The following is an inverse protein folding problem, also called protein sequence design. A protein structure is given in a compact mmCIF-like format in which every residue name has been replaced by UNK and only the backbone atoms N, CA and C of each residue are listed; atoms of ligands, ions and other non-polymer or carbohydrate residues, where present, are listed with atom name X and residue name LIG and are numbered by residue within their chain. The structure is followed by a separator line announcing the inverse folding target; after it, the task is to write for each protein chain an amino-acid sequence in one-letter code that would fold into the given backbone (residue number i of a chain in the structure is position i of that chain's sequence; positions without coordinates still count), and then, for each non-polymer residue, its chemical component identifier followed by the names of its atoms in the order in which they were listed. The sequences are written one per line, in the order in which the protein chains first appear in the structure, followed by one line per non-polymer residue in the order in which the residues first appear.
data_IF_569765430359
#
_entry.id   IF_569765430359
#
_cell.length_a   1.000
_cell.length_b   1.000
_cell.length_c   1.000
_cell.angle_alpha   90.00
_cell.angle_beta   90.00
_cell.angle_gamma   90.00
#
_symmetry.space_group_name_H-M   'P 1'
#
loop_
_entity.id
_entity.type
_entity.pdbx_description
1 polymer ?
#
# COMPACT_ATOMS: atom_id res chain seq x y z
N UNK A 1 3.12 -22.76 -43.93
CA UNK A 1 4.04 -22.11 -43.27
C UNK A 1 4.45 -21.75 -41.94
N UNK A 2 6.04 -22.37 -41.61
CA UNK A 2 6.55 -22.45 -40.36
C UNK A 2 6.25 -21.24 -39.37
N UNK A 3 5.45 -21.44 -38.36
CA UNK A 3 5.27 -20.90 -37.11
C UNK A 3 6.73 -20.78 -36.48
N UNK A 4 7.94 -20.29 -36.62
CA UNK A 4 8.99 -19.99 -35.83
C UNK A 4 8.40 -19.34 -34.28
N UNK A 5 7.94 -19.60 -33.75
CA UNK A 5 7.57 -19.75 -32.22
C UNK A 5 8.90 -20.13 -31.64
N UNK A 6 10.09 -19.58 -32.03
CA UNK A 6 11.54 -19.91 -31.38
C UNK A 6 11.05 -19.36 -29.62
N UNK A 7 10.64 -20.32 -28.33
CA UNK A 7 10.65 -19.55 -27.17
C UNK A 7 12.27 -18.55 -26.80
N UNK A 8 11.43 -17.22 -26.92
CA UNK A 8 12.74 -16.71 -26.18
C UNK A 8 13.72 -17.19 -25.15
N UNK A 9 14.44 -17.92 -25.38
CA UNK A 9 15.22 -18.67 -24.33
C UNK A 9 14.81 -18.20 -22.83
N UNK A 10 14.50 -18.62 -22.02
CA UNK A 10 13.98 -18.59 -20.60
C UNK A 10 15.56 -17.93 -20.17
N UNK A 11 15.64 -17.11 -20.12
CA UNK A 11 16.89 -16.21 -19.22
C UNK A 11 17.23 -16.75 -17.95
N UNK A 12 17.58 -17.97 -17.32
CA UNK A 12 17.11 -18.28 -16.05
C UNK A 12 17.28 -16.80 -14.88
N UNK A 13 16.06 -16.72 -14.17
CA UNK A 13 16.43 -15.67 -12.98
C UNK A 13 17.31 -15.96 -12.44
N UNK A 14 18.23 -14.39 -11.91
CA UNK A 14 19.28 -14.50 -11.25
C UNK A 14 18.78 -15.24 -9.81
N UNK A 15 19.52 -15.61 -8.95
CA UNK A 15 19.03 -16.15 -7.68
C UNK A 15 18.30 -14.91 -6.89
N UNK A 16 18.95 -13.62 -6.54
CA UNK A 16 18.65 -13.26 -6.25
C UNK A 16 17.06 -12.33 -6.62
N UNK A 17 16.50 -12.58 -7.64
CA UNK A 17 15.49 -12.43 -7.96
C UNK A 17 14.56 -13.50 -7.02
N UNK A 18 14.88 -14.84 -7.36
CA UNK A 18 14.29 -15.71 -6.67
C UNK A 18 14.18 -15.73 -5.22
N UNK A 19 15.29 -14.89 -4.97
CA UNK A 19 15.50 -14.86 -3.28
C UNK A 19 14.30 -13.63 -2.74
N UNK A 20 14.22 -12.59 -3.70
CA UNK A 20 13.52 -11.46 -2.83
C UNK A 20 12.18 -11.73 -3.26
N UNK A 21 11.49 -12.32 -4.44
CA UNK A 21 9.97 -13.05 -4.03
C UNK A 21 10.09 -13.65 -3.41
N UNK A 22 10.31 -14.51 -2.96
CA UNK A 22 10.11 -15.76 -1.40
C UNK A 22 9.94 -14.78 -0.28
N UNK A 23 11.16 -14.13 -0.43
CA UNK A 23 11.34 -13.14 0.99
C UNK A 23 10.67 -11.90 1.33
N UNK A 24 10.11 -11.63 0.05
CA UNK A 24 8.68 -10.89 0.38
C UNK A 24 7.16 -11.02 0.58
N UNK A 25 7.44 -12.67 0.00
CA UNK A 25 6.11 -13.30 0.28
C UNK A 25 5.72 -14.04 1.95
N UNK A 26 7.78 -14.51 2.74
CA UNK A 26 7.37 -14.64 3.85
C UNK A 26 7.31 -13.24 4.96
N UNK A 27 7.69 -12.68 4.56
CA UNK A 27 7.68 -11.39 5.16
C UNK A 27 6.08 -10.36 5.22
N UNK A 28 5.52 -10.91 4.08
CA UNK A 28 4.23 -10.22 4.02
C UNK A 28 2.84 -11.38 4.43
N UNK A 29 3.26 -12.80 4.57
CA UNK A 29 2.58 -13.23 5.64
C UNK A 29 3.09 -13.05 7.27
N UNK A 30 4.12 -12.60 7.59
CA UNK A 30 4.38 -12.68 8.93
C UNK A 30 3.69 -11.54 9.39
N UNK A 31 3.86 -10.12 8.69
CA UNK A 31 3.47 -8.69 8.88
C UNK A 31 2.13 -9.16 8.76
N UNK A 32 1.21 -9.42 7.90
CA UNK A 32 -0.32 -9.64 7.95
C UNK A 32 -0.56 -10.59 9.43
N UNK A 33 -0.06 -11.54 10.41
CA UNK A 33 -0.44 -12.43 11.22
C UNK A 33 -0.57 -11.18 12.13
N UNK A 34 1.02 -10.80 12.54
CA UNK A 34 1.31 -9.56 13.35
C UNK A 34 0.07 -8.21 13.61
N UNK A 35 -0.16 -7.77 12.62
CA UNK A 35 -1.35 -6.93 11.95
C UNK A 35 -2.36 -7.40 12.24
N UNK A 36 -3.06 -8.41 11.83
CA UNK A 36 -4.44 -9.55 12.47
C UNK A 36 -4.42 -9.69 13.69
N UNK A 37 -3.47 -10.27 13.82
CA UNK A 37 -3.23 -10.55 16.07
C UNK A 37 -4.15 -9.22 16.81
N UNK A 38 -2.83 -7.71 16.07
CA UNK A 38 -3.01 -6.95 16.75
C UNK A 38 -4.82 -5.96 16.53
N UNK A 39 -5.31 -6.65 15.58
CA UNK A 39 -6.63 -6.22 15.34
C UNK A 39 -7.87 -6.95 15.55
N UNK A 40 -7.30 -8.13 16.47
CA UNK A 40 -8.16 -8.88 17.09
C UNK A 40 -8.27 -8.42 18.63
N UNK A 41 -7.02 -8.05 19.06
CA UNK A 41 -6.75 -7.82 20.55
C UNK A 41 -7.15 -6.06 20.67
N UNK A 42 -6.96 -5.14 20.04
CA UNK A 42 -7.56 -3.69 20.14
C UNK A 42 -8.19 -3.52 18.66
N UNK A 43 -9.31 -4.24 18.75
CA UNK A 43 -10.31 -3.45 17.39
C UNK A 43 -10.62 -2.43 17.53
N UNK A 44 -10.08 -2.06 15.71
CA UNK A 44 -9.77 -0.59 15.30
C UNK A 44 -10.49 -0.91 13.79
N UNK A 45 -11.10 -0.39 13.58
CA UNK A 45 -11.69 -0.32 11.93
C UNK A 45 -10.54 0.08 11.00
N UNK A 46 -9.93 1.06 11.29
CA UNK A 46 -8.27 1.32 10.54
C UNK A 46 -7.56 0.22 10.46
N UNK A 47 -7.45 -0.70 11.72
CA UNK A 47 -5.90 -2.03 11.88
C UNK A 47 -6.83 -2.73 10.93
N UNK A 48 -7.86 -3.14 10.71
CA UNK A 48 -8.74 -3.70 9.98
C UNK A 48 -8.81 -3.69 8.71
N UNK A 49 -8.86 -2.55 8.20
CA UNK A 49 -8.70 -1.82 6.94
C UNK A 49 -6.96 -2.56 6.46
N UNK A 50 -6.20 -1.76 7.39
CA UNK A 50 -4.82 -2.48 6.86
C UNK A 50 -4.26 -3.86 6.99
N UNK A 51 -5.18 -4.68 7.51
CA UNK A 51 -5.18 -6.01 7.75
C UNK A 51 -6.00 -6.43 6.34
N UNK A 52 -6.64 -5.76 5.87
CA UNK A 52 -7.41 -6.19 4.64
C UNK A 52 -6.07 -6.00 3.41
N UNK A 53 -5.54 -4.63 3.62
CA UNK A 53 -4.70 -4.02 2.25
C UNK A 53 -3.89 -5.13 2.66
N UNK A 54 -3.29 -5.38 3.91
CA UNK A 54 -2.05 -6.28 3.84
C UNK A 54 -2.29 -7.70 3.19
N UNK A 55 -3.10 -8.30 3.43
CA UNK A 55 -3.71 -9.55 2.54
C UNK A 55 -4.11 -8.89 1.14
N UNK A 56 -4.90 -8.45 0.73
CA UNK A 56 -5.25 -8.36 -0.61
C UNK A 56 -3.84 -8.21 -1.39
N UNK A 57 -3.45 -7.20 -1.30
CA UNK A 57 -2.30 -6.32 -1.87
C UNK A 57 -0.59 -6.69 -1.38
N UNK A 58 -0.85 -6.89 -0.46
CA UNK A 58 0.61 -7.77 -0.04
C UNK A 58 0.94 -9.05 0.02
N UNK A 59 0.04 -9.91 0.65
CA UNK A 59 0.34 -11.39 0.37
C UNK A 59 -0.25 -11.26 -1.06
N UNK A 60 -1.75 -11.00 -1.40
CA UNK A 60 -2.11 -11.66 -3.07
C UNK A 60 -0.78 -10.91 -4.12
N UNK A 61 -0.45 -10.14 -4.13
CA UNK A 61 0.39 -9.50 -4.88
C UNK A 61 1.75 -10.37 -5.39
N UNK A 62 2.55 -10.28 -3.57
CA UNK A 62 3.89 -11.46 -3.99
C UNK A 62 3.52 -12.83 -4.04
N UNK A 63 2.12 -13.75 -3.94
CA UNK A 63 1.96 -14.67 -4.37
C UNK A 63 1.99 -14.94 -5.79
N UNK A 64 1.13 -13.46 -6.97
CA UNK A 64 1.59 -13.98 -7.93
C UNK A 64 2.61 -13.50 -8.87
N UNK A 65 3.33 -12.85 -7.98
CA UNK A 65 5.13 -13.02 -8.38
C UNK A 65 5.63 -14.21 -8.55
N UNK A 66 4.84 -15.59 -7.60
CA UNK A 66 5.26 -16.48 -7.41
C UNK A 66 4.91 -17.54 -9.12
N UNK A 67 3.97 -17.34 -9.15
CA UNK A 67 2.95 -18.14 -10.27
C UNK A 67 3.55 -17.71 -11.11
N UNK A 68 3.99 -16.08 -11.41
CA UNK A 68 4.63 -15.40 -12.06
C UNK A 68 6.39 -16.08 -12.63
N UNK A 69 6.58 -16.36 -11.81
CA UNK A 69 8.28 -16.92 -11.80
C UNK A 69 8.26 -18.42 -12.09
N UNK A 70 7.02 -19.02 -11.76
CA UNK A 70 6.75 -20.26 -11.44
C UNK A 70 6.00 -20.88 -13.14
N UNK A 71 5.71 -19.74 -14.12
CA UNK A 71 5.28 -19.70 -15.11
C UNK A 71 3.80 -20.35 -15.33
N UNK A 72 2.94 -20.31 -14.12
CA UNK A 72 1.83 -21.31 -13.90
C UNK A 72 0.92 -19.91 -14.73
N UNK A 73 1.16 -19.01 -14.76
CA UNK A 73 0.54 -17.61 -15.03
C UNK A 73 0.65 -17.28 -16.18
N UNK A 74 -0.07 -17.24 -17.35
CA UNK A 74 0.24 -16.37 -18.67
C UNK A 74 0.15 -15.03 -18.55
N UNK A 75 1.52 -14.06 -19.05
CA UNK A 75 1.53 -12.81 -19.18
C UNK A 75 0.22 -11.94 -18.87
N UNK A 76 -0.94 -12.19 -19.88
CA UNK A 76 -2.05 -11.12 -19.82
C UNK A 76 -2.80 -11.21 -18.33
N UNK A 77 -2.95 -12.73 -18.43
CA UNK A 77 -3.96 -12.87 -17.02
C UNK A 77 -2.59 -12.53 -15.20
N UNK A 78 -1.62 -12.09 -15.36
CA UNK A 78 -0.60 -12.01 -14.65
C UNK A 78 -0.76 -10.18 -14.50
N UNK A 79 -0.75 -9.80 -15.81
CA UNK A 79 -1.10 -8.27 -15.94
C UNK A 79 -2.66 -7.80 -15.85
N UNK A 80 -3.90 -8.70 -15.87
CA UNK A 80 -4.86 -7.95 -15.23
C UNK A 80 -5.09 -8.41 -13.73
N UNK A 81 -4.32 -9.13 -13.00
CA UNK A 81 -4.74 -9.25 -11.72
C UNK A 81 -3.89 -8.24 -11.15
N UNK A 82 -2.63 -8.34 -11.34
CA UNK A 82 -1.60 -7.12 -10.97
C UNK A 82 -1.99 -5.41 -10.68
N UNK A 83 -3.39 -5.20 -11.96
CA UNK A 83 -3.86 -3.99 -12.62
C UNK A 83 -4.88 -3.86 -11.62
N UNK A 84 -5.95 -5.13 -11.57
CA UNK A 84 -6.98 -5.00 -10.40
C UNK A 84 -6.44 -4.75 -9.32
N UNK A 85 -5.44 -5.47 -8.73
CA UNK A 85 -5.18 -5.34 -7.08
C UNK A 85 -4.43 -4.35 -6.89
N UNK A 86 -4.07 -3.26 -7.88
CA UNK A 86 -3.14 -1.93 -7.67
C UNK A 86 -4.11 -0.75 -7.88
N UNK A 87 -5.24 -1.54 -8.48
CA UNK A 87 -6.29 -0.49 -8.22
C UNK A 87 -7.40 -0.27 -7.05
N UNK A 88 -7.29 -1.40 -6.35
CA UNK A 88 -7.99 -1.88 -5.22
C UNK A 88 -6.63 -1.41 -3.93
N UNK A 89 -5.38 -1.20 -4.59
CA UNK A 89 -4.66 -0.77 -3.07
C UNK A 89 -5.09 0.87 -3.21
N UNK A 90 -4.98 1.48 -4.05
CA UNK A 90 -5.50 3.08 -4.27
C UNK A 90 -6.54 3.17 -3.80
N UNK A 91 -7.91 2.40 -4.27
CA UNK A 91 -9.04 2.31 -3.61
C UNK A 91 -9.13 2.62 -1.98
N UNK A 92 -8.30 1.92 -1.40
CA UNK A 92 -8.13 1.47 -0.12
C UNK A 92 -7.60 2.55 0.96
N UNK A 93 -5.96 2.85 0.01
CA UNK A 93 -5.81 4.21 0.64
C UNK A 93 -6.22 5.11 0.60
N UNK A 94 -6.87 5.06 -0.54
CA UNK A 94 -8.06 6.41 -0.37
C UNK A 94 -9.19 6.57 0.53
N UNK A 95 -9.77 4.98 0.62
CA UNK A 95 -10.46 5.49 1.88
C UNK A 95 -9.68 5.43 3.38
N UNK A 96 -8.74 5.08 3.41
CA UNK A 96 -8.26 4.91 4.56
C UNK A 96 -7.60 6.82 5.07
N UNK A 97 -7.10 7.36 4.19
CA UNK A 97 -6.60 8.50 4.21
C UNK A 97 -8.05 9.88 4.20
N UNK A 98 -9.19 9.21 3.89
CA UNK A 98 -10.42 10.49 3.83
C UNK A 98 -11.38 10.11 5.23
N UNK A 99 -11.45 8.67 6.03
CA UNK A 99 -11.32 8.21 7.00
C UNK A 99 -10.29 8.94 8.46
N UNK A 100 -8.50 9.01 8.02
CA UNK A 100 -8.19 9.77 8.96
C UNK A 100 -8.39 11.32 8.91
N UNK A 101 -8.77 12.04 7.60
CA UNK A 101 -9.14 13.27 7.41
C UNK A 101 -10.32 13.45 8.51
N UNK A 102 -11.19 12.57 7.95
CA UNK A 102 -12.69 13.14 8.13
C UNK A 102 -12.78 12.92 10.14
N UNK A 103 -11.77 11.96 10.44
CA UNK A 103 -11.47 12.40 12.34
C UNK A 103 -10.43 13.82 12.60
N UNK A 104 -10.17 14.20 11.61
CA UNK A 104 -9.77 15.87 11.80
C UNK A 104 -10.69 16.65 11.57
N UNK A 105 -11.16 16.74 11.20
CA UNK A 105 -12.33 16.92 10.41
C UNK A 105 -13.28 17.59 11.70
N UNK A 106 -13.58 16.22 12.50
CA UNK A 106 -14.64 16.28 13.46
C UNK A 106 -14.96 17.33 14.47
N UNK A 107 -14.30 18.43 14.31
CA UNK A 107 -14.65 19.15 15.69
C UNK A 107 -14.91 20.86 15.15
N UNK A 108 -14.64 20.68 13.65
CA UNK A 108 -15.47 22.51 13.82
C UNK A 108 -15.98 23.30 12.34
N UNK A 109 -15.69 21.98 11.24
CA UNK A 109 -16.73 22.21 10.12
C UNK A 109 -16.85 20.72 9.48
N UNK A 110 -18.31 20.47 8.91
CA UNK A 110 -18.51 19.30 8.43
C UNK A 110 -17.50 18.74 7.05
N UNK A 111 -17.39 17.76 6.90
CA UNK A 111 -16.01 17.18 6.23
C UNK A 111 -16.85 17.64 4.19
N UNK A 112 -17.20 18.42 3.97
CA UNK A 112 -17.57 18.68 2.94
C UNK A 112 -17.31 19.81 2.07
N UNK A 113 -16.04 19.68 2.22
CA UNK A 113 -15.25 20.84 1.58
C UNK A 113 -15.05 20.33 -0.02
N UNK A 114 -14.73 21.37 -0.71
CA UNK A 114 -14.59 21.22 -2.10
C UNK A 114 -13.77 19.88 -2.94
N UNK A 115 -12.49 20.41 -2.05
CA UNK A 115 -11.56 19.44 -1.95
C UNK A 115 -11.71 17.90 -1.81
N UNK A 116 -12.57 17.38 -0.73
CA UNK A 116 -13.35 15.96 -0.97
C UNK A 116 -14.49 15.56 -1.91
N UNK A 117 -15.03 16.31 -2.26
CA UNK A 117 -15.33 16.35 -3.66
C UNK A 117 -15.04 16.00 -5.20
N UNK A 118 -13.40 17.07 -5.57
CA UNK A 118 -12.92 16.91 -6.19
C UNK A 118 -11.74 15.51 -6.36
N UNK A 119 -11.36 15.03 -5.03
CA UNK A 119 -10.56 14.08 -4.78
C UNK A 119 -11.36 12.57 -5.37
N UNK A 120 -12.82 12.65 -4.69
CA UNK A 120 -13.86 11.65 -4.86
C UNK A 120 -13.94 11.43 -6.89
N UNK A 121 -14.32 12.26 -7.02
CA UNK A 121 -14.54 12.45 -8.37
C UNK A 121 -13.18 12.08 -9.40
N UNK A 122 -11.90 12.54 -8.47
CA UNK A 122 -10.99 12.22 -9.59
C UNK A 122 -10.27 10.73 -9.31
N UNK A 123 -10.76 10.09 -7.91
CA UNK A 123 -10.54 8.54 -7.81
C UNK A 123 -11.95 8.11 -8.96
N UNK A 124 -12.97 8.30 -8.62
CA UNK A 124 -14.07 7.58 -9.80
C UNK A 124 -13.17 7.34 -11.53
N UNK A 125 -12.70 8.73 -11.46
CA UNK A 125 -11.81 9.04 -12.31
C UNK A 125 -11.17 7.78 -13.27
N UNK A 126 -10.05 8.11 -12.09
CA UNK A 126 -9.05 6.57 -11.93
C UNK A 126 -9.35 5.29 -12.26
N UNK A 127 -10.78 4.88 -11.71
CA UNK A 127 -11.41 3.90 -11.73
C UNK A 127 -11.87 3.41 -13.01
N UNK A 128 -12.57 4.26 -13.38
CA UNK A 128 -13.35 4.48 -15.03
C UNK A 128 -12.15 3.85 -15.86
N UNK A 129 -11.07 4.90 -15.92
CA UNK A 129 -10.06 4.56 -16.91
C UNK A 129 -9.24 3.42 -16.56
N UNK A 130 -9.18 2.75 -15.26
CA UNK A 130 -8.38 1.50 -15.36
C UNK A 130 -9.25 0.44 -16.05
N UNK A 131 -10.58 0.37 -15.68
CA UNK A 131 -11.84 -0.42 -16.34
C UNK A 131 -11.77 -0.11 -17.78
N UNK A 132 -11.87 1.02 -18.30
CA UNK A 132 -11.61 1.52 -19.68
C UNK A 132 -10.53 0.31 -20.66
N UNK A 133 -9.30 0.54 -19.72
CA UNK A 133 -7.66 0.24 -19.96
C UNK A 133 -8.02 -1.47 -19.88
N UNK A 134 -8.59 -1.88 -19.23
CA UNK A 134 -8.72 -3.85 -18.94
C UNK A 134 -9.98 -3.69 -20.51
N UNK A 135 -11.12 -3.28 -20.83
CA UNK A 135 -11.59 -3.89 -21.71
C UNK A 135 -10.92 -3.82 -23.00
N UNK A 136 -10.37 -2.02 -23.20
CA UNK A 136 -9.60 -1.72 -24.52
C UNK A 136 -8.54 -2.79 -25.21
N UNK A 137 -7.34 -2.95 -23.89
CA UNK A 137 -6.77 -4.21 -23.78
C UNK A 137 -6.63 -5.42 -23.82
N UNK A 138 -7.72 -5.97 -23.25
CA UNK A 138 -8.18 -7.53 -23.15
C UNK A 138 -9.65 -7.76 -23.63
N UNK A 139 -10.53 -7.44 -23.83
CA UNK A 139 -11.52 -7.80 -24.82
C UNK A 139 -11.62 -7.07 -26.31
N UNK A 140 -10.78 -6.24 -26.71
CA UNK A 140 -10.53 -5.52 -27.82
C UNK A 140 -9.20 -6.25 -28.65
N UNK A 141 -8.21 -7.04 -27.96
CA UNK A 141 -6.84 -7.15 -27.64
C UNK A 141 -5.67 -6.18 -28.49
N UNK A 142 -6.56 -4.59 -28.08
CA UNK A 142 -5.40 -3.41 -28.54
C UNK A 142 -4.91 -2.70 -27.21
N UNK A 143 -3.98 -3.97 -27.23
CA UNK A 143 -2.92 -3.55 -25.77
C UNK A 143 -2.34 -2.12 -25.99
N UNK A 144 -2.15 -2.01 -26.85
CA UNK A 144 -1.26 -0.56 -27.33
C UNK A 144 -1.99 0.62 -26.85
N UNK A 145 -3.40 0.80 -27.09
CA UNK A 145 -4.31 1.67 -26.74
C UNK A 145 -4.53 1.44 -24.91
N UNK A 146 -4.85 0.09 -24.78
CA UNK A 146 -4.77 -0.24 -23.43
C UNK A 146 -3.79 0.10 -22.48
N UNK A 147 -2.60 0.51 -22.44
CA UNK A 147 -1.55 0.85 -21.94
C UNK A 147 -1.26 1.94 -22.06
N UNK A 148 -1.77 2.69 -23.06
CA UNK A 148 -1.49 4.25 -23.09
C UNK A 148 -2.97 4.63 -21.59
N UNK A 149 -4.07 3.75 -22.30
CA UNK A 149 -5.38 4.35 -20.82
C UNK A 149 -4.63 4.24 -19.22
N UNK A 150 -4.14 3.34 -19.31
CA UNK A 150 -3.50 2.37 -18.06
C UNK A 150 -2.56 3.51 -17.33
N UNK A 151 -1.47 4.17 -18.49
CA UNK A 151 -0.86 5.25 -17.65
C UNK A 151 -1.64 6.26 -17.33
N UNK A 152 -2.50 7.01 -17.92
CA UNK A 152 -3.62 8.30 -18.04
C UNK A 152 -4.16 7.88 -16.71
N UNK A 153 -4.41 6.49 -16.25
CA UNK A 153 -5.27 6.01 -15.07
C UNK A 153 -4.10 6.63 -14.02
N UNK A 154 -2.77 6.42 -14.18
CA UNK A 154 -1.99 6.29 -12.94
C UNK A 154 -2.02 7.86 -12.78
N UNK A 155 -1.53 8.24 -13.70
CA UNK A 155 -1.59 9.94 -13.73
C UNK A 155 -2.63 10.72 -13.19
N UNK A 156 -3.44 10.39 -13.39
CA UNK A 156 -5.24 10.38 -12.51
C UNK A 156 -5.16 10.32 -11.34
N UNK A 157 -4.61 9.14 -10.83
CA UNK A 157 -3.90 8.51 -9.68
C UNK A 157 -3.00 9.28 -8.69
N UNK A 158 -2.03 10.31 -9.11
CA UNK A 158 -0.95 10.67 -8.78
C UNK A 158 -2.00 11.97 -8.86
N UNK A 159 -2.87 12.49 -9.58
CA UNK A 159 -3.45 13.69 -9.23
C UNK A 159 -4.14 14.01 -8.03
N UNK A 160 -4.89 12.52 -7.91
CA UNK A 160 -5.83 12.23 -6.25
C UNK A 160 -5.28 12.13 -5.40
N UNK A 161 -4.33 11.52 -5.39
CA UNK A 161 -3.24 11.36 -4.33
C UNK A 161 -3.02 12.93 -3.67
N UNK A 162 -2.55 13.53 -5.03
CA UNK A 162 -2.04 14.89 -4.00
C UNK A 162 -2.82 15.67 -3.51
N UNK A 163 -4.28 15.51 -4.02
CA UNK A 163 -5.44 16.13 -3.47
C UNK A 163 -5.81 15.86 -2.26
N UNK A 164 -5.84 14.61 -2.17
CA UNK A 164 -6.57 13.76 -1.47
C UNK A 164 -5.37 14.09 0.56
N UNK A 165 -3.83 13.93 0.18
CA UNK A 165 -3.13 14.16 0.74
C UNK A 165 -3.31 15.84 1.54
N UNK A 166 -3.51 16.95 0.59
CA UNK A 166 -3.75 18.14 0.58
C UNK A 166 -4.97 18.15 1.91
N UNK A 167 -6.11 17.54 1.59
CA UNK A 167 -7.07 17.37 2.02
C UNK A 167 -7.08 17.28 3.33
N UNK A 168 -6.25 16.09 3.66
CA UNK A 168 -5.97 15.10 4.97
C UNK A 168 -4.66 16.51 6.23
N UNK A 169 -3.82 17.20 5.53
CA UNK A 169 -3.23 17.95 6.07
C UNK A 169 -3.81 19.20 6.33
N UNK A 170 -5.08 20.02 5.40
CA UNK A 170 -5.48 21.27 5.57
C UNK A 170 -6.32 21.60 6.75
N UNK A 171 -6.44 20.37 8.12
CA UNK A 171 -6.98 20.60 9.39
C UNK A 171 -5.77 20.71 10.41
N UNK A 172 -4.50 20.32 10.41
CA UNK A 172 -3.02 20.32 10.35
C UNK A 172 -2.39 21.77 10.35
N UNK A 173 -2.52 22.60 9.33
CA UNK A 173 -2.14 23.51 8.73
C UNK A 173 -3.20 24.98 9.95
N UNK A 174 -4.47 24.52 10.15
CA UNK A 174 -5.29 25.26 10.79
C UNK A 174 -4.79 25.62 12.07
N UNK A 175 -4.75 24.19 12.49
CA UNK A 175 -4.56 24.16 14.51
C UNK A 175 -3.62 25.34 14.80
N UNK A 176 -2.13 25.38 13.58
CA UNK A 176 -1.47 26.62 14.11
C UNK A 176 -1.39 27.83 13.96
N UNK A 177 -3.19 28.15 13.88
CA UNK A 177 -3.71 29.50 13.72
C UNK A 177 -4.36 29.58 15.15
N UNK A 178 -4.04 29.01 16.03
CA UNK A 178 -4.51 28.85 17.17
C UNK A 178 -6.04 29.20 17.76
N UNK A 179 -6.63 28.73 16.89
CA UNK A 179 -8.22 28.53 16.61
C UNK A 179 -8.69 27.43 17.55
N UNK A 180 -8.09 26.46 18.20
CA UNK A 180 -8.81 25.46 18.66
C UNK A 180 -7.98 24.45 19.22
N UNK A 181 -8.45 23.71 20.23
CA UNK A 181 -8.02 22.92 21.52
C UNK A 181 -7.53 21.66 21.04
N UNK A 182 -7.02 21.69 19.96
CA UNK A 182 -6.85 19.73 19.75
C UNK A 182 -5.84 18.82 20.50
N UNK A 183 -6.24 17.51 21.40
CA UNK A 183 -4.99 17.06 21.87
C UNK A 183 -3.81 16.78 21.00
N UNK A 184 -2.59 17.86 21.21
CA UNK A 184 -1.68 17.18 20.61
C UNK A 184 -1.24 15.76 20.46
N UNK A 185 -1.68 15.03 20.83
CA UNK A 185 -1.47 13.62 20.90
C UNK A 185 -2.30 13.14 19.55
N UNK A 186 -3.53 13.26 19.41
CA UNK A 186 -4.25 13.00 17.98
C UNK A 186 -4.03 13.52 17.05
N UNK A 187 -3.12 14.66 16.68
CA UNK A 187 -2.69 15.34 15.23
C UNK A 187 -1.37 14.58 14.87
N UNK A 188 0.01 14.27 16.29
CA UNK A 188 1.11 13.19 15.82
C UNK A 188 0.24 12.14 15.51
N UNK A 189 -0.05 11.49 16.00
CA UNK A 189 -0.41 10.11 15.68
C UNK A 189 -1.05 10.41 14.16
N UNK A 190 -2.08 11.77 14.06
CA UNK A 190 -2.64 11.48 12.23
C UNK A 190 -1.75 11.96 11.72
N UNK A 191 -0.33 12.92 11.59
CA UNK A 191 0.61 13.33 10.96
C UNK A 191 1.60 12.03 10.63
N UNK A 192 1.65 11.18 11.61
CA UNK A 192 2.49 9.84 11.28
C UNK A 192 1.75 9.19 10.45
N UNK A 193 0.77 8.51 10.72
CA UNK A 193 0.16 7.74 9.36
C UNK A 193 -0.30 8.16 8.36
N UNK A 194 -0.09 9.67 8.17
CA UNK A 194 -0.36 10.73 6.81
C UNK A 194 1.11 10.63 6.01
N UNK A 195 2.20 10.78 6.92
CA UNK A 195 3.31 10.48 6.26
C UNK A 195 3.85 9.13 6.10
N UNK A 196 3.59 8.01 6.64
CA UNK A 196 3.71 6.65 5.93
C UNK A 196 2.86 6.20 4.79
N UNK A 197 1.43 6.59 4.85
CA UNK A 197 0.81 6.72 3.79
C UNK A 197 1.21 7.54 1.99
N UNK A 198 1.93 8.42 3.01
CA UNK A 198 2.67 9.86 1.44
C UNK A 198 4.04 8.64 1.16
N UNK A 199 4.26 7.95 2.01
CA UNK A 199 5.71 7.28 1.53
C UNK A 199 5.40 6.47 0.34
N UNK A 200 4.11 5.31 0.95
CA UNK A 200 3.63 4.44 0.46
C UNK A 200 3.17 5.15 -1.10
N UNK A 201 2.71 6.29 -0.87
CA UNK A 201 2.20 6.53 -2.25
C UNK A 201 3.29 7.11 -3.14
N UNK A 202 4.19 7.96 -2.47
CA UNK A 202 5.47 8.19 -3.23
C UNK A 202 5.92 6.97 -4.25
N UNK A 203 6.32 5.58 -2.97
CA UNK A 203 7.09 4.36 -3.70
C UNK A 203 6.31 3.66 -4.77
N UNK A 204 5.02 3.83 -4.68
CA UNK A 204 4.38 3.22 -5.78
C UNK A 204 4.21 3.97 -7.11
N UNK A 205 3.96 5.36 -6.51
CA UNK A 205 4.08 6.29 -7.79
C UNK A 205 5.57 6.33 -8.59
N UNK A 206 6.82 6.13 -7.71
CA UNK A 206 7.90 5.58 -8.44
C UNK A 206 8.38 4.48 -9.07
N UNK A 207 7.16 3.39 -8.77
CA UNK A 207 7.58 2.47 -9.27
C UNK A 207 6.36 1.97 -10.37
N UNK A 208 5.79 2.93 -10.51
CA UNK A 208 4.87 2.87 -11.55
C UNK A 208 5.68 3.70 -12.84
N UNK A 209 6.31 4.82 -12.48
CA UNK A 209 7.17 5.34 -13.34
C UNK A 209 8.32 4.74 -13.98
N UNK A 210 8.75 3.99 -13.27
CA UNK A 210 10.28 2.83 -13.91
C UNK A 210 9.49 1.95 -14.60
N UNK A 211 8.32 1.43 -14.07
CA UNK A 211 7.45 0.63 -15.27
C UNK A 211 7.33 1.08 -16.03
N UNK A 212 6.62 1.99 -16.60
CA UNK A 212 6.63 3.30 -17.83
C UNK A 212 7.68 3.00 -18.77
N UNK A 213 9.15 3.55 -18.26
CA UNK A 213 10.67 3.76 -18.98
C UNK A 213 10.88 2.16 -19.09
N UNK A 214 10.78 1.32 -18.43
CA UNK A 214 11.44 -0.14 -18.64
C UNK A 214 10.16 -0.73 -19.23
N UNK A 215 9.97 -1.07 -20.67
CA UNK A 215 8.70 -1.84 -21.13
C UNK A 215 8.66 -3.41 -20.51
N UNK A 216 7.91 -3.61 -19.77
CA UNK A 216 7.07 -4.49 -19.03
C UNK A 216 7.63 -6.07 -20.02
N UNK A 217 7.07 -6.27 -21.14
CA UNK A 217 7.66 -7.54 -21.79
C UNK A 217 9.04 -7.62 -22.10
N UNK A 218 9.56 -6.69 -22.11
CA UNK A 218 11.20 -7.24 -22.10
C UNK A 218 12.13 -7.25 -20.55
N UNK A 219 11.41 -6.42 -19.32
CA UNK A 219 12.22 -6.53 -18.24
C UNK A 219 11.21 -7.10 -16.93
N UNK A 220 11.19 -8.86 -16.94
CA UNK A 220 10.13 -9.19 -16.27
C UNK A 220 10.93 -9.39 -15.04
N UNK A 221 12.20 -9.51 -14.44
CA UNK A 221 12.62 -9.37 -13.38
C UNK A 221 12.69 -7.98 -12.43
N UNK A 222 12.99 -6.61 -13.29
CA UNK A 222 12.78 -5.57 -13.09
C UNK A 222 11.28 -5.26 -12.08
N UNK A 223 10.81 -5.87 -13.11
CA UNK A 223 8.76 -5.47 -12.90
C UNK A 223 8.46 -6.53 -11.64
N UNK A 224 8.84 -7.77 -11.37
CA UNK A 224 8.98 -8.47 -10.11
C UNK A 224 9.49 -7.62 -8.74
N UNK A 225 10.97 -7.33 -8.92
CA UNK A 225 11.90 -6.51 -8.20
C UNK A 225 10.63 -5.12 -7.89
N UNK A 226 10.45 -4.55 -8.50
CA UNK A 226 9.64 -2.99 -8.00
C UNK A 226 8.19 -3.63 -7.20
N UNK A 227 7.53 -4.59 -7.45
CA UNK A 227 6.46 -5.21 -7.42
C UNK A 227 6.54 -5.50 -5.84
N UNK A 228 7.55 -6.46 -5.08
CA UNK A 228 8.16 -7.10 -4.21
C UNK A 228 8.83 -5.92 -3.43
N UNK A 229 9.55 -5.03 -3.85
CA UNK A 229 9.75 -4.31 -2.82
C UNK A 229 8.76 -2.82 -2.62
N UNK A 230 7.53 -2.63 -3.50
CA UNK A 230 6.37 -1.97 -2.82
C UNK A 230 6.08 -2.95 -1.83
N UNK A 231 5.74 -3.99 -1.82
CA UNK A 231 4.76 -5.02 -1.22
C UNK A 231 5.78 -4.38 -0.02
N UNK A 232 6.92 -5.04 0.50
CA UNK A 232 7.74 -4.81 1.60
C UNK A 232 7.46 -3.53 2.01
N UNK A 233 7.63 -2.64 1.53
CA UNK A 233 7.26 -0.89 1.93
C UNK A 233 5.98 -1.07 2.49
N UNK A 234 5.17 -1.04 1.75
CA UNK A 234 3.64 -1.24 2.74
C UNK A 234 3.29 -1.82 3.85
N UNK A 235 4.09 -2.86 4.40
CA UNK A 235 3.61 -3.51 5.29
C UNK A 235 4.64 -3.52 6.72
N UNK A 236 6.05 -2.39 6.58
CA UNK A 236 6.74 -1.86 7.58
C UNK A 236 5.74 -0.57 8.06
N UNK A 237 5.33 -0.08 7.46
CA UNK A 237 4.35 1.05 8.10
C UNK A 237 3.42 0.60 8.57
N UNK A 238 2.64 -0.41 8.35
CA UNK A 238 0.99 -0.52 9.24
C UNK A 238 1.70 -1.19 10.36
N UNK A 239 2.87 -2.18 10.61
CA UNK A 239 2.98 -2.60 12.30
C UNK A 239 3.27 -1.99 13.09
N UNK A 240 3.47 -0.16 12.84
CA UNK A 240 3.80 0.70 13.71
C UNK A 240 2.39 1.56 14.11
N UNK A 241 1.34 1.15 13.49
CA UNK A 241 0.41 1.67 14.13
C UNK A 241 -0.47 1.75 15.49
N UNK A 242 -0.14 2.69 16.33
CA UNK A 242 -1.11 2.66 17.48
C UNK A 242 -2.65 3.06 17.34
N UNK A 243 -3.06 2.43 17.50
CA UNK A 243 -4.65 2.61 17.58
C UNK A 243 -4.94 2.93 19.35
N UNK A 244 -5.21 4.23 19.58
CA UNK A 244 -5.32 4.56 20.96
C UNK A 244 -6.92 3.85 21.90
N UNK A 245 -6.84 3.15 22.67
CA UNK A 245 -7.94 2.63 23.67
C UNK A 245 -8.80 3.64 23.53
N UNK A 246 -9.84 3.97 23.31
CA UNK A 246 -11.24 4.75 23.40
C UNK A 246 -11.51 4.04 24.48
N UNK A 247 -11.31 5.59 25.49
CA UNK A 247 -10.93 5.62 27.34
C UNK A 247 -12.12 5.87 27.33
N UNK A 248 -13.49 4.50 26.94
CA UNK A 248 -15.08 4.74 27.83
C UNK A 248 -15.02 3.92 28.63
N UNK A 249 -14.16 3.93 30.06
CA UNK A 249 -14.63 2.73 31.15
C UNK A 249 -13.62 2.39 31.81
N UNK A 250 -12.31 2.31 31.39
CA UNK A 250 -10.71 1.87 31.71
C UNK A 250 -10.66 2.16 32.88
N UNK A 251 -11.23 2.53 34.08
CA UNK A 251 -10.61 2.92 35.31
C UNK A 251 -10.45 1.61 36.51
N UNK A 252 -11.02 0.08 35.72
CA UNK A 252 -10.90 -0.73 36.81
C UNK A 252 -9.96 -2.28 36.02
N UNK A 253 -9.41 -1.46 34.66
CA UNK A 253 -8.35 -2.83 34.06
C UNK A 253 -7.09 -2.36 34.10
N UNK A 254 -6.80 -1.28 34.59
CA UNK A 254 -5.30 -0.99 35.08
C UNK A 254 -3.58 -1.96 35.70
N UNK A 255 -4.84 -2.65 35.85
CA UNK A 255 -3.34 -3.89 36.86
C UNK A 255 -3.46 -5.27 36.44
N UNK A 256 -4.07 -5.67 34.82
CA UNK A 256 -3.76 -6.64 34.36
C UNK A 256 -2.89 -6.57 33.03
N UNK A 257 -2.82 -5.25 32.52
CA UNK A 257 -2.04 -4.92 31.35
C UNK A 257 -0.35 -4.68 31.49
N UNK A 258 -0.35 -4.14 32.48
CA UNK A 258 1.42 -4.48 32.73
C UNK A 258 1.87 -5.49 32.22
N UNK A 259 2.18 -6.78 32.78
CA UNK A 259 2.62 -7.71 32.01
C UNK A 259 2.58 -8.36 30.85
N UNK A 260 1.71 -7.65 29.60
CA UNK A 260 2.03 -8.55 28.71
C UNK A 260 2.62 -7.10 28.03
N UNK A 261 2.51 -5.81 28.19
CA UNK A 261 3.30 -5.07 27.46
C UNK A 261 5.54 -5.05 27.62
N UNK A 262 5.48 -5.69 28.75
CA UNK A 262 7.35 -6.02 29.32
C UNK A 262 7.63 -7.37 28.06
N UNK A 263 6.88 -8.21 28.05
CA UNK A 263 7.79 -9.61 27.01
C UNK A 263 7.19 -8.62 25.09
N UNK A 264 6.69 -7.96 25.12
CA UNK A 264 6.38 -7.24 23.62
C UNK A 264 8.21 -6.32 23.34
N UNK A 265 8.15 -5.40 24.39
CA UNK A 265 9.29 -4.97 24.06
C UNK A 265 11.11 -5.81 24.11
N UNK A 266 10.60 -6.96 24.41
CA UNK A 266 11.98 -7.85 24.01
C UNK A 266 12.11 -8.20 22.88
N UNK A 267 10.85 -8.59 22.14
CA UNK A 267 10.89 -8.94 20.88
C UNK A 267 11.05 -8.04 19.80
N UNK A 268 10.73 -6.80 20.29
CA UNK A 268 11.51 -5.43 19.35
C UNK A 268 12.55 -5.40 19.22
N UNK A 269 13.42 -5.74 20.48
CA UNK A 269 14.82 -5.10 20.66
C UNK A 269 15.56 -6.06 19.65
N UNK A 270 15.08 -7.53 19.84
CA UNK A 270 15.83 -8.61 19.16
C UNK A 270 15.52 -8.36 17.57
N UNK A 271 14.74 -7.65 17.01
CA UNK A 271 14.21 -7.83 15.68
C UNK A 271 15.19 -6.48 15.15
N UNK A 272 14.98 -5.21 15.69
CA UNK A 272 15.77 -3.97 15.02
C UNK A 272 17.53 -4.63 15.25
N UNK A 273 18.16 -5.43 16.02
CA UNK A 273 19.61 -5.61 16.33
C UNK A 273 19.72 -6.70 15.06
N UNK A 274 18.27 -7.73 14.57
CA UNK A 274 18.69 -8.67 13.66
C UNK A 274 19.06 -7.56 11.95
N UNK A 275 18.00 -6.71 12.17
CA UNK A 275 18.44 -6.06 10.80
C UNK A 275 19.36 -4.81 10.89
N UNK A 276 20.05 -4.22 11.53
CA UNK A 276 21.18 -3.55 11.95
C UNK A 276 22.67 -4.32 11.90
N UNK A 277 22.39 -5.31 12.05
CA UNK A 277 23.63 -6.35 12.07
C UNK A 277 23.50 -7.04 10.71
N UNK A 278 22.95 -7.02 9.64
CA UNK A 278 22.92 -7.69 8.55
C UNK A 278 23.38 -6.55 7.37
N UNK A 279 22.74 -5.47 7.18
CA UNK A 279 22.83 -3.95 6.90
C UNK A 279 24.19 -3.33 6.46
N UNK A 280 25.59 -3.49 7.57
CA UNK A 280 26.54 -3.30 7.31
C UNK A 280 27.95 -4.07 6.97
N UNK A 281 27.46 -5.34 6.48
CA UNK A 281 28.11 -6.20 5.64
C UNK A 281 27.89 -6.60 4.40
N UNK A 282 27.80 -5.85 3.29
CA UNK A 282 27.25 -6.27 1.98
C UNK A 282 28.62 -5.05 1.30
N UNK A 283 29.39 -4.83 0.92
CA UNK A 283 30.17 -3.67 0.17
C UNK A 283 29.86 -3.62 -0.96
#
# INVERSE_FOLDING_TARGET
MNSTTTPLDSVPFDVSTVASIWASLVFSVLSCVVIGRKAIIDYCHLRVSCFAVGVLTGVGMATINIFRLQSDISEDNFFVVKSVLMVVFMDLLFVMIFNLGRKLYEWEDGPVNRLSKLSLALAVLMNVLGAVSLIVGQVFHFHAAGDSIYTASIFVALSTMSVVVIYALYPVTKIKTGVDKMPSKTVAVGIWYLSGIIILGIVSILSNVISTIYPRHTYKSVDMNIGTTVVFLRLVDESRGGCEPRRRGAAKLGARRRRVDVRANEVKTIFVKFIFWRGVTIV
#
